data_IF_607137097884
#
_entry.id   IF_607137097884
#
_cell.length_a   1.000
_cell.length_b   1.000
_cell.length_c   1.000
_cell.angle_alpha   90.00
_cell.angle_beta   90.00
_cell.angle_gamma   90.00
#
_symmetry.space_group_name_H-M   'P 1'
#
loop_
_entity.id
_entity.type
_entity.pdbx_description
1 polymer ?
#
# COMPACT_ATOMS: atom_id res chain seq x y z
N UNK A 1 21.79 -26.37 5.28
CA UNK A 1 21.08 -25.37 4.24
C UNK A 1 20.63 -24.28 4.17
N UNK A 2 19.76 -23.90 5.64
CA UNK A 2 18.86 -22.71 5.72
C UNK A 2 19.51 -21.62 6.36
N UNK A 3 20.39 -21.89 7.21
CA UNK A 3 21.34 -20.60 7.87
C UNK A 3 22.09 -19.90 6.83
N UNK A 4 22.72 -20.39 6.25
CA UNK A 4 23.63 -19.97 4.98
C UNK A 4 22.83 -19.19 4.36
N UNK A 5 21.48 -18.90 3.70
CA UNK A 5 20.77 -18.65 3.15
C UNK A 5 19.95 -17.34 3.97
N UNK A 6 19.27 -17.12 4.59
CA UNK A 6 19.32 -16.00 5.76
C UNK A 6 20.81 -15.18 6.23
N UNK A 7 21.32 -15.86 6.18
CA UNK A 7 23.04 -14.86 6.63
C UNK A 7 23.35 -14.19 5.65
N UNK A 8 23.50 -15.07 4.26
CA UNK A 8 23.26 -14.22 2.43
C UNK A 8 22.88 -13.19 2.51
N UNK A 9 21.25 -13.19 3.06
CA UNK A 9 20.50 -11.76 2.65
C UNK A 9 20.51 -10.85 3.45
N UNK A 10 20.96 -11.03 5.06
CA UNK A 10 21.63 -10.32 5.73
C UNK A 10 22.59 -9.43 4.93
N UNK A 11 23.07 -9.99 4.68
CA UNK A 11 24.50 -9.59 4.04
C UNK A 11 24.35 -8.86 3.27
N UNK A 12 23.34 -9.11 2.41
CA UNK A 12 23.18 -8.04 1.07
C UNK A 12 22.42 -6.87 1.72
N UNK A 13 21.41 -7.35 2.06
CA UNK A 13 20.65 -6.19 3.12
C UNK A 13 21.07 -5.20 3.99
N UNK A 14 22.44 -5.19 4.95
CA UNK A 14 23.12 -4.58 5.54
C UNK A 14 24.32 -3.82 5.22
N UNK A 15 24.77 -4.64 3.59
CA UNK A 15 25.65 -3.91 2.89
C UNK A 15 25.82 -2.40 2.60
N UNK A 16 24.69 -1.83 2.58
CA UNK A 16 24.09 -0.58 1.44
C UNK A 16 24.72 0.35 2.03
N UNK A 17 25.85 0.50 1.73
CA UNK A 17 26.26 2.03 1.81
C UNK A 17 27.36 2.82 0.73
N UNK A 18 26.61 3.55 0.27
CA UNK A 18 27.06 4.40 -0.60
C UNK A 18 26.00 5.49 -1.47
N UNK A 19 26.11 5.95 -2.23
CA UNK A 19 24.81 7.14 -3.33
C UNK A 19 24.24 5.57 -4.16
N UNK A 20 25.37 5.07 -5.07
CA UNK A 20 24.80 3.60 -5.62
C UNK A 20 24.39 2.58 -5.25
N UNK A 21 23.96 2.41 -3.93
CA UNK A 21 22.74 2.04 -2.94
C UNK A 21 21.67 2.65 -2.92
N UNK A 22 20.95 1.16 -2.57
CA UNK A 22 19.38 2.14 -2.46
C UNK A 22 18.32 0.37 -2.14
N UNK A 23 17.83 0.50 -1.23
CA UNK A 23 16.86 -0.60 -0.81
C UNK A 23 15.41 0.12 -0.63
N UNK A 24 14.21 -0.91 -1.09
CA UNK A 24 12.66 -0.64 -1.49
C UNK A 24 12.03 -1.87 -0.92
N UNK A 25 10.70 -1.18 -0.72
CA UNK A 25 9.26 -1.99 -0.90
C UNK A 25 8.60 -1.24 -2.27
N UNK A 26 7.95 -2.58 -2.96
CA UNK A 26 7.22 -2.15 -4.08
C UNK A 26 6.57 -3.30 -4.33
N UNK A 27 4.85 -2.63 -5.03
CA UNK A 27 3.63 -3.80 -5.05
C UNK A 27 3.90 -3.80 -6.58
N UNK A 28 3.51 -4.93 -7.39
CA UNK A 28 2.61 -4.92 -8.58
C UNK A 28 1.98 -4.10 -9.02
N UNK A 29 0.62 -3.45 -7.94
CA UNK A 29 0.14 -2.64 -8.53
C UNK A 29 -0.32 -2.05 -7.11
N UNK A 30 -1.52 -1.17 -7.10
CA UNK A 30 -1.50 -0.30 -6.20
C UNK A 30 -2.71 -0.87 -5.16
N UNK A 31 -1.59 -0.67 -3.58
CA UNK A 31 -2.69 -2.02 -2.74
C UNK A 31 -4.30 -1.56 -2.07
N UNK A 32 -4.32 0.10 -2.52
CA UNK A 32 -5.40 0.94 -2.00
C UNK A 32 -6.56 1.02 -2.78
N UNK A 33 -5.74 1.51 -4.15
CA UNK A 33 -7.20 1.62 -5.47
C UNK A 33 -6.94 0.38 -6.32
N UNK A 34 -6.17 -0.69 -6.47
CA UNK A 34 -6.32 -2.04 -6.69
C UNK A 34 -5.78 -1.65 -8.55
N UNK A 35 -5.67 -0.08 -9.05
CA UNK A 35 -4.53 0.09 -10.30
C UNK A 35 -3.50 -1.04 -10.48
N UNK A 36 -3.26 -0.87 -12.10
CA UNK A 36 -2.51 -1.52 -12.50
C UNK A 36 -0.88 -0.74 -12.83
N UNK A 37 -0.31 -0.06 -11.54
CA UNK A 37 0.38 0.92 -11.85
C UNK A 37 1.72 0.46 -10.46
N UNK A 38 2.71 0.07 -10.62
CA UNK A 38 3.73 0.02 -9.43
C UNK A 38 3.45 1.24 -8.23
N UNK A 39 3.35 0.65 -7.49
CA UNK A 39 3.67 1.34 -6.05
C UNK A 39 4.51 1.00 -5.34
N UNK A 40 5.22 2.01 -4.97
CA UNK A 40 6.21 1.38 -3.78
C UNK A 40 7.03 2.46 -3.47
N UNK A 41 8.45 2.45 -2.54
CA UNK A 41 9.34 3.53 -1.99
C UNK A 41 10.21 2.80 -1.72
N UNK A 42 11.38 3.91 -2.18
CA UNK A 42 13.06 3.16 -1.81
C UNK A 42 13.60 4.45 -1.31
N UNK A 43 14.84 4.30 -0.47
CA UNK A 43 15.64 5.03 0.28
C UNK A 43 17.13 5.10 -0.20
N UNK A 44 17.96 5.60 -0.81
CA UNK A 44 19.72 5.90 -1.55
C UNK A 44 20.05 5.95 -0.18
N UNK A 45 20.97 5.22 -0.27
CA UNK A 45 21.84 4.55 0.88
C UNK A 45 21.42 4.59 2.41
N UNK A 46 20.56 3.26 2.55
CA UNK A 46 20.00 3.09 3.26
C UNK A 46 20.10 1.48 3.57
N UNK A 47 19.75 0.79 5.25
CA UNK A 47 19.70 -0.17 4.95
C UNK A 47 18.03 -0.42 5.36
N UNK A 48 17.59 -2.28 4.98
CA UNK A 48 16.27 -2.47 5.23
C UNK A 48 15.98 -1.46 6.40
N UNK A 49 16.29 -1.70 7.59
CA UNK A 49 15.70 -1.11 8.59
C UNK A 49 15.55 0.01 8.39
N UNK A 50 16.10 1.24 8.29
CA UNK A 50 15.93 2.21 7.82
C UNK A 50 14.40 2.94 7.20
N UNK A 51 13.94 1.30 5.97
CA UNK A 51 12.55 1.81 5.55
C UNK A 51 11.36 1.62 6.54
N UNK A 52 11.93 0.78 7.56
CA UNK A 52 10.77 0.17 8.53
C UNK A 52 11.13 0.89 9.75
N UNK A 53 11.34 2.03 10.14
CA UNK A 53 11.97 2.27 11.45
C UNK A 53 11.23 4.03 10.72
N UNK A 54 10.90 4.33 9.73
CA UNK A 54 10.69 6.16 9.50
C UNK A 54 11.47 6.89 9.62
N UNK A 55 12.53 6.68 9.97
CA UNK A 55 13.46 7.42 10.50
C UNK A 55 13.71 8.71 9.04
N UNK A 56 13.77 8.25 7.75
CA UNK A 56 13.96 9.06 6.64
C UNK A 56 12.96 8.77 5.79
N UNK A 57 12.06 10.34 5.08
CA UNK A 57 11.29 10.40 4.03
C UNK A 57 11.89 9.44 2.76
N UNK A 58 11.05 8.24 2.35
CA UNK A 58 11.47 7.42 1.25
C UNK A 58 10.88 8.34 0.15
N UNK A 59 11.78 8.01 -1.04
CA UNK A 59 11.33 8.33 -2.59
C UNK A 59 10.54 7.42 -3.15
N UNK A 60 9.76 7.79 -4.07
CA UNK A 60 9.02 7.53 -4.74
C UNK A 60 9.52 6.22 -6.21
N UNK A 61 9.18 5.19 -6.18
CA UNK A 61 9.43 4.17 -7.16
C UNK A 61 9.15 5.15 -8.24
N UNK A 62 8.44 5.54 -8.69
CA UNK A 62 7.91 5.93 -10.02
C UNK A 62 7.90 7.50 -10.48
N UNK A 63 8.10 8.17 -11.12
CA UNK A 63 8.11 9.41 -11.88
C UNK A 63 6.56 10.29 -12.10
N UNK A 64 6.01 9.10 -12.17
CA UNK A 64 4.08 9.33 -11.75
C UNK A 64 3.81 9.63 -10.45
N UNK A 65 4.19 8.77 -9.49
CA UNK A 65 3.60 9.10 -8.04
C UNK A 65 4.42 10.08 -7.40
N UNK A 66 5.72 10.31 -8.01
CA UNK A 66 6.43 11.61 -7.70
C UNK A 66 5.33 12.78 -7.95
N UNK A 67 5.36 12.92 -9.12
CA UNK A 67 4.58 14.14 -9.39
C UNK A 67 3.16 14.12 -8.85
N UNK A 68 2.28 13.19 -8.66
CA UNK A 68 1.25 13.24 -8.28
C UNK A 68 1.05 13.62 -6.51
N UNK A 69 2.47 13.31 -5.72
CA UNK A 69 2.20 13.35 -4.43
C UNK A 69 3.29 14.91 -3.95
N UNK A 70 3.28 15.30 -5.16
CA UNK A 70 4.40 16.70 -5.32
C UNK A 70 5.89 16.69 -4.43
N UNK A 71 6.27 15.44 -4.78
CA UNK A 71 7.73 15.26 -4.11
C UNK A 71 8.66 15.63 -4.65
N UNK A 72 9.39 16.37 -3.99
CA UNK A 72 10.39 16.96 -4.39
C UNK A 72 11.68 16.45 -4.90
N UNK A 73 12.29 14.98 -4.07
CA UNK A 73 12.94 14.56 -4.15
C UNK A 73 12.73 13.47 -5.73
N UNK A 74 14.09 12.71 -6.74
CA UNK A 74 13.67 12.09 -8.02
C UNK A 74 13.48 10.81 -7.26
N UNK A 75 12.50 10.40 -8.52
CA UNK A 75 11.82 8.87 -8.09
C UNK A 75 13.24 7.90 -8.67
N UNK A 76 13.04 7.12 -8.15
CA UNK A 76 14.19 5.43 -8.96
C UNK A 76 14.08 5.65 -10.23
N UNK A 77 13.15 5.72 -10.83
CA UNK A 77 12.77 5.78 -12.56
C UNK A 77 13.51 6.56 -12.98
N UNK A 78 13.51 7.76 -12.57
CA UNK A 78 14.75 9.24 -12.87
C UNK A 78 16.64 8.85 -12.35
N UNK A 79 16.38 8.33 -11.29
CA UNK A 79 17.44 8.45 -10.93
C UNK A 79 18.60 7.28 -11.34
N UNK A 80 17.97 6.01 -11.40
CA UNK A 80 18.22 4.69 -11.65
C UNK A 80 17.56 3.83 -12.48
N UNK A 81 17.54 4.55 -13.84
CA UNK A 81 16.80 4.18 -14.52
C UNK A 81 16.90 2.32 -15.10
N UNK A 82 18.13 2.33 -15.25
CA UNK A 82 18.49 1.08 -15.63
C UNK A 82 18.30 -0.10 -14.64
N UNK A 83 18.11 0.30 -13.40
CA UNK A 83 17.88 -0.75 -12.77
C UNK A 83 16.40 -0.84 -12.11
N UNK A 84 15.54 0.86 -12.40
CA UNK A 84 13.95 0.48 -12.52
C UNK A 84 13.41 -0.34 -13.73
N UNK A 85 14.18 -0.51 -15.38
CA UNK A 85 13.71 -1.27 -15.97
C UNK A 85 13.84 -2.87 -15.37
N UNK A 86 14.78 -3.12 -14.93
CA UNK A 86 14.85 -4.51 -14.62
C UNK A 86 13.92 -5.20 -13.45
N UNK A 87 14.13 -3.60 -12.40
CA UNK A 87 12.98 -4.05 -11.41
C UNK A 87 11.18 -4.44 -12.10
N UNK A 88 11.04 -3.32 -13.11
CA UNK A 88 9.73 -3.60 -13.90
C UNK A 88 9.75 -4.88 -14.26
N UNK A 89 10.95 -5.60 -15.02
CA UNK A 89 10.57 -6.39 -15.72
C UNK A 89 10.32 -8.07 -14.62
N UNK A 90 11.08 -7.84 -13.80
CA UNK A 90 11.17 -8.96 -12.57
C UNK A 90 9.66 -8.48 -12.26
N UNK A 91 8.80 -7.63 -11.95
CA UNK A 91 7.69 -7.37 -11.04
C UNK A 91 6.93 -7.62 -12.08
N UNK A 92 6.42 -7.76 -13.44
CA UNK A 92 5.64 -8.40 -13.66
C UNK A 92 6.04 -10.08 -14.33
N UNK A 93 7.00 -10.32 -14.34
CA UNK A 93 7.20 -11.80 -14.46
C UNK A 93 6.91 -12.59 -13.08
N UNK A 94 7.07 -11.98 -11.95
CA UNK A 94 6.35 -12.35 -10.37
C UNK A 94 5.19 -12.17 -10.06
N UNK A 95 4.28 -11.59 -11.14
CA UNK A 95 2.91 -11.26 -10.74
C UNK A 95 2.49 -12.31 -11.78
N UNK A 96 2.56 -12.51 -12.70
CA UNK A 96 2.27 -13.48 -13.75
C UNK A 96 2.44 -14.93 -12.95
N UNK A 97 3.43 -15.08 -12.61
CA UNK A 97 3.86 -16.31 -11.98
C UNK A 97 3.07 -16.56 -11.05
N UNK A 98 2.67 -15.84 -10.17
CA UNK A 98 1.89 -15.87 -9.06
C UNK A 98 0.61 -15.53 -8.96
N UNK A 99 0.36 -15.53 -10.41
CA UNK A 99 -1.27 -14.60 -10.79
C UNK A 99 -1.61 -13.85 -9.42
N UNK A 100 -1.14 -13.01 -9.09
CA UNK A 100 -1.46 -12.53 -8.00
C UNK A 100 -0.63 -11.29 -7.77
N UNK A 101 -1.06 -10.04 -7.21
CA UNK A 101 -0.13 -8.53 -6.87
C UNK A 101 0.98 -9.18 -5.63
N UNK A 102 1.81 -8.93 -6.16
CA UNK A 102 2.72 -8.94 -5.32
C UNK A 102 3.47 -8.22 -4.47
N UNK A 103 3.83 -8.14 -3.13
CA UNK A 103 4.74 -6.92 -2.06
C UNK A 103 6.41 -7.49 -2.28
N UNK A 104 7.06 -6.74 -2.78
CA UNK A 104 8.64 -7.30 -2.99
C UNK A 104 9.83 -6.37 -2.55
N UNK A 105 10.49 -6.93 -1.77
CA UNK A 105 11.17 -6.21 -1.03
C UNK A 105 12.53 -6.68 -1.93
N UNK A 106 13.02 -4.97 -1.90
CA UNK A 106 14.76 -5.56 -3.13
C UNK A 106 16.01 -4.37 -2.30
N UNK A 107 16.86 -4.63 -3.03
CA UNK A 107 18.27 -3.66 -2.23
C UNK A 107 18.80 -3.30 -3.79
N UNK A 108 19.46 -2.55 -3.75
CA UNK A 108 20.66 -2.25 -4.86
C UNK A 108 21.70 -2.16 -4.62
N UNK A 109 22.95 -2.87 -4.90
CA UNK A 109 24.14 -2.64 -4.46
C UNK A 109 25.15 -2.30 -5.90
N UNK A 110 25.92 -1.22 -5.67
CA UNK A 110 26.54 -0.98 -6.62
C UNK A 110 25.55 -0.63 -8.03
N UNK A 111 24.89 -0.72 -8.38
CA UNK A 111 23.80 -0.34 -9.48
C UNK A 111 23.46 -1.45 -9.78
N UNK A 112 23.28 -2.75 -9.40
CA UNK A 112 22.96 -4.20 -9.02
C UNK A 112 21.83 -3.81 -8.51
N UNK A 113 20.60 -4.60 -9.07
CA UNK A 113 19.47 -5.27 -8.44
C UNK A 113 19.84 -6.56 -8.34
N UNK A 114 19.03 -6.78 -6.85
CA UNK A 114 19.13 -7.73 -5.89
C UNK A 114 16.97 -7.83 -5.43
N UNK A 115 17.13 -8.76 -5.42
CA UNK A 115 15.49 -9.37 -4.70
C UNK A 115 15.54 -9.90 -3.96
N UNK A 116 14.83 -9.47 -2.52
CA UNK A 116 15.46 -10.12 -0.93
C UNK A 116 13.97 -11.06 -0.92
N UNK A 117 12.89 -10.27 -1.22
CA UNK A 117 11.82 -11.13 -0.81
C UNK A 117 10.11 -10.67 -1.63
N UNK A 118 9.57 -11.74 -2.23
CA UNK A 118 8.15 -11.39 -2.57
C UNK A 118 6.89 -12.27 -1.41
N UNK A 119 6.11 -12.07 -1.60
CA UNK A 119 4.53 -12.25 -1.05
C UNK A 119 3.29 -11.66 -1.53
N UNK A 120 2.15 -12.41 -1.31
CA UNK A 120 1.09 -11.83 -1.68
C UNK A 120 0.55 -10.65 -0.96
N UNK A 121 0.47 -9.28 -2.04
CA UNK A 121 0.52 -8.14 -1.35
C UNK A 121 -0.96 -7.92 -0.27
N UNK A 122 -0.78 -7.37 0.34
CA UNK A 122 -1.98 -6.97 1.31
C UNK A 122 -2.41 -5.48 0.88
N UNK A 123 -3.74 -5.85 0.36
CA UNK A 123 -4.67 -4.87 0.04
C UNK A 123 -5.58 -4.69 0.43
N UNK A 124 -6.52 -3.34 0.33
CA UNK A 124 -7.85 -3.19 0.68
C UNK A 124 -8.95 -4.42 0.20
N UNK A 125 -10.16 -4.13 0.77
CA UNK A 125 -11.07 -4.70 0.22
C UNK A 125 -11.69 -4.38 -1.42
N UNK A 126 -11.59 -2.85 -1.18
CA UNK A 126 -12.12 -2.20 -2.69
C UNK A 126 -10.96 -3.02 -3.70
N UNK A 127 -9.39 -2.93 -3.18
CA UNK A 127 -8.45 -2.83 -4.28
C UNK A 127 -8.45 -4.53 -4.75
N UNK A 128 -8.92 -5.43 -3.65
CA UNK A 128 -8.66 -6.81 -4.04
C UNK A 128 -9.88 -7.11 -4.87
N UNK A 129 -11.24 -6.44 -5.00
CA UNK A 129 -12.14 -6.80 -6.30
C UNK A 129 -11.79 -6.35 -7.16
N UNK A 130 -11.57 -5.38 -7.25
CA UNK A 130 -11.10 -4.59 -8.64
C UNK A 130 -9.51 -5.23 -9.29
N UNK A 131 -8.55 -6.09 -8.45
CA UNK A 131 -7.34 -6.59 -8.64
C UNK A 131 -8.23 -8.32 -9.53
N UNK A 132 -9.08 -8.54 -8.91
CA UNK A 132 -9.45 -9.91 -9.56
C UNK A 132 -10.14 -9.51 -10.61
N UNK A 133 -11.30 -8.70 -10.63
CA UNK A 133 -11.85 -8.52 -12.04
C UNK A 133 -10.62 -7.60 -13.07
N UNK A 134 -9.80 -6.85 -12.99
CA UNK A 134 -8.74 -6.45 -13.57
C UNK A 134 -7.36 -7.89 -14.30
N UNK A 135 -7.40 -8.92 -13.16
CA UNK A 135 -6.85 -10.17 -13.91
C UNK A 135 -7.53 -11.15 -14.28
N UNK A 136 -8.55 -11.19 -14.38
CA UNK A 136 -9.40 -11.92 -15.33
C UNK A 136 -9.81 -11.45 -16.68
N UNK A 137 -9.70 -9.72 -16.75
CA UNK A 137 -9.85 -9.31 -17.95
C UNK A 137 -8.33 -9.78 -18.72
N UNK A 138 -7.15 -9.56 -17.51
CA UNK A 138 -6.01 -10.05 -18.35
C UNK A 138 -5.76 -10.97 -18.49
N UNK A 139 -6.73 -12.04 -18.34
CA UNK A 139 -6.87 -13.92 -18.59
C UNK A 139 -5.51 -14.32 -17.93
N UNK A 140 -5.15 -13.95 -16.31
CA UNK A 140 -4.16 -14.07 -15.87
C UNK A 140 -5.28 -14.83 -14.83
N UNK A 141 -6.05 -14.69 -13.95
CA UNK A 141 -7.10 -16.00 -13.75
C UNK A 141 -8.07 -16.28 -14.43
N UNK A 142 -9.23 -17.31 -13.78
CA UNK A 142 -10.14 -17.45 -14.35
C UNK A 142 -11.28 -16.56 -13.40
N UNK A 143 -12.55 -16.32 -13.69
CA UNK A 143 -13.83 -15.81 -13.15
C UNK A 143 -13.61 -16.66 -11.51
N UNK A 144 -13.75 -17.84 -11.78
CA UNK A 144 -14.02 -18.78 -10.41
C UNK A 144 -12.88 -18.43 -9.50
N UNK A 145 -11.53 -18.61 -9.81
CA UNK A 145 -10.83 -18.08 -9.40
C UNK A 145 -10.93 -16.83 -8.59
N UNK A 146 -11.02 -15.95 -9.10
CA UNK A 146 -11.50 -14.07 -8.91
C UNK A 146 -12.41 -14.40 -7.77
N UNK A 147 -13.27 -15.27 -7.84
CA UNK A 147 -14.63 -15.15 -6.40
C UNK A 147 -14.15 -15.68 -5.54
N UNK A 148 -13.36 -16.52 -5.58
CA UNK A 148 -12.85 -17.69 -4.55
C UNK A 148 -11.70 -16.75 -3.92
N UNK A 149 -11.23 -15.83 -4.41
CA UNK A 149 -10.22 -14.63 -3.85
C UNK A 149 -10.19 -13.70 -2.79
N UNK A 150 -11.88 -13.45 -2.99
CA UNK A 150 -12.53 -12.16 -2.02
C UNK A 150 -13.21 -13.02 -1.25
N UNK A 151 -12.37 -11.94 0.16
CA UNK A 151 -13.30 -12.77 1.35
C UNK A 151 -14.12 -11.84 1.11
N UNK A 152 -15.50 -12.98 1.57
CA UNK A 152 -17.21 -12.44 1.87
C UNK A 152 -17.38 -11.36 3.15
N UNK A 153 -16.69 -11.16 4.25
CA UNK A 153 -16.51 -10.58 5.42
C UNK A 153 -15.95 -8.97 5.26
N UNK A 154 -15.08 -8.73 4.13
CA UNK A 154 -14.67 -7.74 3.82
C UNK A 154 -15.40 -7.34 2.44
N UNK A 155 -16.29 -7.61 2.06
CA UNK A 155 -17.52 -6.79 1.17
C UNK A 155 -18.36 -5.84 1.93
N UNK A 156 -18.57 -6.69 3.31
CA UNK A 156 -19.90 -5.77 4.25
C UNK A 156 -19.08 -4.32 4.48
N UNK A 157 -17.42 -4.04 4.40
CA UNK A 157 -16.57 -2.79 4.30
C UNK A 157 -17.34 -2.07 3.23
N UNK A 158 -17.28 -2.68 2.11
CA UNK A 158 -17.85 -1.96 1.00
C UNK A 158 -18.91 -1.42 0.41
N UNK A 159 -20.13 -2.22 1.65
CA UNK A 159 -21.49 -1.66 2.00
C UNK A 159 -21.62 -0.24 2.54
N UNK A 160 -20.99 0.09 3.44
CA UNK A 160 -20.58 0.91 4.55
C UNK A 160 -20.94 2.19 3.41
N UNK A 161 -22.02 3.60 3.60
CA UNK A 161 -21.16 5.18 3.58
C UNK A 161 -19.91 4.87 3.39
N UNK A 162 -19.27 6.05 2.67
CA UNK A 162 -17.78 6.82 2.74
C UNK A 162 -17.81 7.72 2.14
N UNK A 163 -16.93 8.19 1.80
CA UNK A 163 -16.67 9.81 2.63
C UNK A 163 -16.13 9.73 0.96
N UNK A 164 -17.30 10.87 -0.04
CA UNK A 164 -16.65 11.42 -0.91
C UNK A 164 -15.28 11.61 -1.53
N UNK A 165 -14.29 10.62 -2.27
CA UNK A 165 -12.67 11.61 -2.15
C UNK A 165 -12.28 13.04 -3.42
N UNK A 166 -13.52 13.02 -4.09
CA UNK A 166 -13.84 14.57 -4.92
C UNK A 166 -14.38 15.75 -3.88
N UNK A 167 -15.02 15.38 -2.82
CA UNK A 167 -15.01 16.32 -1.60
C UNK A 167 -14.34 17.07 -0.98
N UNK A 168 -14.22 18.63 -0.87
CA UNK A 168 -13.19 19.26 -0.43
C UNK A 168 -13.85 19.45 1.22
N UNK A 169 -12.66 18.32 2.14
CA UNK A 169 -13.02 18.09 3.17
C UNK A 169 -11.95 18.71 4.16
N UNK A 170 -12.50 19.40 5.31
CA UNK A 170 -11.73 20.00 5.53
C UNK A 170 -11.57 19.05 7.29
N UNK A 171 -10.29 18.55 7.06
CA UNK A 171 -10.07 17.82 8.39
C UNK A 171 -9.92 18.07 9.83
N UNK A 172 -10.98 18.51 11.00
CA UNK A 172 -10.29 18.93 11.92
C UNK A 172 -10.11 17.93 12.79
N UNK A 173 -9.97 16.61 12.85
CA UNK A 173 -9.36 16.02 13.96
C UNK A 173 -8.78 14.53 13.72
N UNK A 174 -7.95 13.96 14.39
CA UNK A 174 -8.20 12.08 13.66
C UNK A 174 -8.02 11.52 14.61
N UNK A 175 -9.24 10.41 15.01
CA UNK A 175 -9.23 9.63 16.02
C UNK A 175 -8.86 7.91 14.93
N UNK A 176 -8.67 6.88 16.21
CA UNK A 176 -8.43 5.55 16.10
C UNK A 176 -9.81 4.76 15.21
N UNK A 177 -9.81 4.37 14.44
CA UNK A 177 -10.58 3.84 13.52
C UNK A 177 -11.77 2.28 14.84
N UNK A 178 -13.52 2.52 14.92
CA UNK A 178 -13.18 1.21 15.49
C UNK A 178 -14.33 0.49 14.78
N UNK A 179 -15.09 1.20 13.44
CA UNK A 179 -15.49 0.76 12.78
C UNK A 179 -15.86 1.48 11.25
N UNK A 180 -15.91 0.71 10.31
CA UNK A 180 -16.09 0.81 9.09
C UNK A 180 -17.35 1.97 8.63
N UNK A 181 -17.11 3.08 7.65
CA UNK A 181 -18.33 3.64 7.04
C UNK A 181 -17.97 5.21 7.55
N UNK A 182 -18.98 5.86 7.42
CA UNK A 182 -18.88 7.47 7.00
C UNK A 182 -20.45 7.99 7.46
N UNK A 183 -20.26 8.73 8.92
CA UNK A 183 -21.36 9.12 9.28
C UNK A 183 -21.84 10.64 8.87
N UNK A 184 -22.88 11.29 9.19
CA UNK A 184 -22.93 12.91 9.17
C UNK A 184 -23.89 12.80 10.23
N UNK A 185 -24.01 13.79 11.51
CA UNK A 185 -24.80 14.08 12.68
C UNK A 185 -24.43 15.32 13.58
N UNK A 186 -25.83 15.73 14.31
CA UNK A 186 -24.66 16.80 15.59
C UNK A 186 -24.02 15.88 16.36
N UNK A 187 -22.81 17.18 16.70
CA UNK A 187 -21.71 16.68 17.63
C UNK A 187 -22.11 16.92 18.92
N UNK A 188 -21.93 15.74 19.90
CA UNK A 188 -22.73 15.56 21.02
C UNK A 188 -21.25 15.32 22.22
N UNK A 189 -21.96 15.63 23.57
CA UNK A 189 -20.42 15.17 24.48
C UNK A 189 -20.97 14.21 25.44
N UNK A 190 -22.46 14.32 25.50
CA UNK A 190 -22.53 13.15 26.27
C UNK A 190 -23.13 12.20 26.07
N UNK A 191 -23.46 10.76 26.53
CA UNK A 191 -24.62 9.51 25.92
C UNK A 191 -25.86 10.29 26.45
N UNK A 192 -26.57 10.90 27.77
CA UNK A 192 -27.75 11.09 27.55
C UNK A 192 -27.73 12.09 26.86
N UNK A 193 -27.15 12.68 26.27
CA UNK A 193 -27.79 14.14 25.11
C UNK A 193 -27.91 12.95 23.57
N UNK A 194 -26.96 12.14 23.45
CA UNK A 194 -27.09 11.77 22.19
C UNK A 194 -28.04 10.68 22.32
N UNK A 195 -28.74 9.64 23.30
CA UNK A 195 -30.02 9.11 23.71
C UNK A 195 -31.37 9.56 23.37
N UNK A 196 -31.55 11.21 24.18
CA UNK A 196 -32.22 12.18 23.97
C UNK A 196 -32.56 12.58 22.44
N UNK A 197 -31.62 12.71 21.95
CA UNK A 197 -31.31 13.43 20.40
C UNK A 197 -32.05 12.23 19.46
N UNK A 198 -31.27 10.69 19.25
CA UNK A 198 -31.32 9.80 18.92
C UNK A 198 -32.95 9.33 18.80
N UNK A 199 -34.06 9.99 20.49
CA UNK A 199 -35.34 9.51 20.58
C UNK A 199 -35.83 10.42 20.02
N UNK A 200 -35.21 11.34 19.07
CA UNK A 200 -36.30 12.30 18.49
C UNK A 200 -35.77 12.07 16.81
N UNK A 201 -35.15 10.63 16.48
CA UNK A 201 -35.02 10.80 14.94
C UNK A 201 -34.06 11.13 14.41
N UNK A 202 -32.88 12.00 15.44
CA UNK A 202 -31.40 13.04 14.98
C UNK A 202 -30.18 12.26 15.11
N UNK A 203 -29.65 11.94 14.12
CA UNK A 203 -28.20 11.61 13.82
C UNK A 203 -27.54 12.42 14.73
N UNK A 204 -26.44 11.51 15.74
CA UNK A 204 -26.01 12.32 16.52
C UNK A 204 -24.45 11.26 16.38
N UNK A 205 -23.31 12.59 16.37
CA UNK A 205 -21.73 12.11 16.45
C UNK A 205 -21.61 12.05 18.05
N UNK A 206 -21.27 10.93 18.54
CA UNK A 206 -20.88 11.11 20.44
C UNK A 206 -18.99 11.21 20.21
N UNK A 207 -19.13 12.87 20.98
CA UNK A 207 -17.76 12.77 20.45
C UNK A 207 -17.08 13.18 22.10
N UNK A 208 -16.16 11.90 23.05
CA UNK A 208 -15.42 11.98 23.80
C UNK A 208 -14.62 11.56 24.04
N UNK A 209 -13.29 12.06 25.35
CA UNK A 209 -12.33 11.79 25.68
C UNK A 209 -12.29 10.74 26.62
N UNK A 210 -11.46 9.50 26.32
CA UNK A 210 -11.68 8.06 26.74
C UNK A 210 -11.02 8.34 28.66
#
# INVERSE_FOLDING_TARGET
HYPLRRQRQMCIRDRNMGDDCATGVVFTRDPSSGKNEIYGEYLINAQGEDVVAGTRTPQHITKKARINSGGKELSMEETMPKVFKQLKKILSTLEKHYKDMQDVEFTVENKKLWMLQTRSGKRTAKSAVKIAVDMVKEKLISRKEAILRIDPNSLDTLLHPTLDEKSDIKVIAKGLPASPGAVSGKVVFSSEEAERLNGMMQNTILVRVE
#
